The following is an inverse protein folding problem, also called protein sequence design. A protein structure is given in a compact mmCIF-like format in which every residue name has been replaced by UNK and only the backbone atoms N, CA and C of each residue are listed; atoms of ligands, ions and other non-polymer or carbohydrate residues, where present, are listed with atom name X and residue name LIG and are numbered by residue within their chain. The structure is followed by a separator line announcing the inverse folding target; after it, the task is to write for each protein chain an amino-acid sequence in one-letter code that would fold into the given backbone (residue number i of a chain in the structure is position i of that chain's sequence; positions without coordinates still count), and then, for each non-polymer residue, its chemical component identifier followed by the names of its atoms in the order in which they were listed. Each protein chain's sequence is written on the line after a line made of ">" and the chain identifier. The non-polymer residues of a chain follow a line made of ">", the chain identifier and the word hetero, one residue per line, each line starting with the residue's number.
data_IF_407943755293
#
_entry.id   IF_407943755293
#
_cell.length_a   1.000
_cell.length_b   1.000
_cell.length_c   1.000
_cell.angle_alpha   90.00
_cell.angle_beta   90.00
_cell.angle_gamma   90.00
#
_symmetry.space_group_name_H-M   'P 1'
#
loop_
_entity.id
_entity.type
_entity.pdbx_description
1 polymer ?
#
# COMPACT_ATOMS: atom_id res chain seq x y z
N UNK A 1 -20.79 -7.38 -0.54
CA UNK A 1 -19.47 -8.02 -1.85
C UNK A 1 -18.57 -6.99 -1.63
N UNK A 2 -18.94 -5.94 -2.03
CA UNK A 2 -17.81 -4.80 -2.43
C UNK A 2 -16.35 -4.59 -1.07
N UNK A 3 -16.45 -4.56 0.10
CA UNK A 3 -15.78 -4.59 0.91
C UNK A 3 -14.58 -5.23 1.19
N UNK A 4 -14.89 -6.99 0.67
CA UNK A 4 -14.10 -7.87 0.61
C UNK A 4 -13.24 -7.92 -0.81
N UNK A 5 -13.63 -7.21 -1.93
CA UNK A 5 -12.92 -6.58 -2.53
C UNK A 5 -11.70 -5.70 -2.83
N UNK A 6 -12.25 -4.26 -1.88
CA UNK A 6 -11.35 -3.34 -1.09
C UNK A 6 -10.38 -3.88 -0.27
N UNK A 7 -10.65 -4.41 0.86
CA UNK A 7 -10.15 -5.66 1.37
C UNK A 7 -8.82 -6.11 1.03
N UNK A 8 -8.98 -7.00 0.16
CA UNK A 8 -8.52 -7.36 -0.96
C UNK A 8 -7.20 -6.63 -2.12
N UNK A 9 -8.26 -5.90 -2.69
CA UNK A 9 -7.06 -4.49 -3.36
C UNK A 9 -6.16 -4.03 -2.17
N UNK A 10 -6.54 -3.81 -0.97
CA UNK A 10 -5.69 -3.04 -0.19
C UNK A 10 -4.28 -4.13 0.11
N UNK A 11 -4.70 -5.33 0.68
CA UNK A 11 -3.57 -5.90 0.84
C UNK A 11 -2.78 -6.71 -0.11
N UNK A 12 -3.10 -6.60 -1.45
CA UNK A 12 -2.15 -6.99 -2.23
C UNK A 12 -1.52 -5.32 -2.64
N UNK A 13 -1.92 -4.30 -2.71
CA UNK A 13 -1.08 -2.99 -2.63
C UNK A 13 -0.33 -2.54 -1.76
N UNK A 14 -0.55 -3.14 -0.34
CA UNK A 14 0.26 -2.61 0.40
C UNK A 14 1.82 -3.91 0.68
N UNK A 15 1.77 -4.67 -0.28
CA UNK A 15 2.43 -5.81 -0.62
C UNK A 15 3.93 -5.30 -1.62
N UNK A 16 2.87 -4.64 -3.55
CA UNK A 16 3.35 -4.64 -3.85
C UNK A 16 5.11 -3.44 -3.60
N UNK A 17 5.35 -2.50 -2.79
CA UNK A 17 6.87 -2.19 -2.64
C UNK A 17 7.31 -3.18 -2.19
N UNK A 18 7.25 -4.72 -2.19
CA UNK A 18 8.10 -4.73 -1.28
C UNK A 18 8.72 -5.99 -2.34
N UNK A 19 7.69 -6.46 -3.28
CA UNK A 19 8.35 -7.71 -4.41
C UNK A 19 9.45 -6.72 -5.34
N UNK A 20 9.61 -5.59 -5.84
CA UNK A 20 10.40 -4.89 -6.37
C UNK A 20 11.72 -4.14 -6.00
N UNK A 21 12.65 -4.01 -6.30
CA UNK A 21 13.63 -3.26 -6.39
C UNK A 21 13.76 -1.94 -7.07
N UNK A 22 12.31 -2.13 -8.54
CA UNK A 22 12.42 -0.98 -8.88
C UNK A 22 10.95 0.01 -8.24
N UNK A 23 11.23 1.18 -8.29
CA UNK A 23 10.06 2.36 -7.38
C UNK A 23 9.09 2.18 -8.70
N UNK A 24 7.89 1.95 -8.03
CA UNK A 24 6.40 1.75 -8.64
C UNK A 24 7.03 0.32 -9.50
N UNK A 25 7.30 -0.42 -9.79
CA UNK A 25 7.79 -0.99 -11.14
C UNK A 25 8.49 -0.48 -12.17
N UNK A 26 8.36 0.86 -11.90
CA UNK A 26 8.43 1.45 -13.35
C UNK A 26 10.36 1.95 -13.05
N UNK A 27 10.47 2.59 -11.86
CA UNK A 27 11.66 3.39 -12.05
C UNK A 27 12.80 3.04 -11.75
N UNK A 28 13.53 2.22 -12.21
CA UNK A 28 14.71 1.70 -11.63
C UNK A 28 15.67 2.36 -11.34
N UNK A 29 16.14 2.23 -9.39
CA UNK A 29 15.82 3.08 -8.96
C UNK A 29 17.79 2.51 -8.96
N UNK A 30 18.97 3.00 -9.85
CA UNK A 30 20.21 2.64 -9.72
C UNK A 30 20.71 3.25 -8.26
N UNK A 31 20.26 2.45 -7.25
CA UNK A 31 20.82 2.47 -5.94
C UNK A 31 22.76 2.21 -6.02
N UNK A 32 23.25 2.98 -5.51
CA UNK A 32 24.64 2.74 -5.46
C UNK A 32 25.16 1.63 -4.77
N UNK A 33 24.55 0.79 -3.67
CA UNK A 33 24.50 -0.60 -3.45
C UNK A 33 23.77 -1.81 -3.86
N UNK A 34 22.82 -1.45 -4.92
CA UNK A 34 22.21 -2.43 -5.57
C UNK A 34 20.81 -2.63 -4.47
N UNK A 35 20.51 -2.13 -3.53
CA UNK A 35 19.28 -2.58 -2.60
C UNK A 35 18.12 -1.25 -2.40
N UNK A 36 17.39 -1.35 -2.60
CA UNK A 36 16.05 -0.35 -2.69
C UNK A 36 15.88 0.48 -1.15
N UNK A 37 16.21 1.50 -0.63
CA UNK A 37 16.01 1.97 0.60
C UNK A 37 14.65 2.13 1.16
N UNK A 38 14.81 1.23 2.17
CA UNK A 38 13.94 1.40 2.97
C UNK A 38 12.79 2.55 3.01
N UNK A 39 13.17 3.91 3.19
CA UNK A 39 12.61 5.41 3.30
C UNK A 39 11.75 5.35 1.52
N UNK A 40 12.04 4.53 0.47
CA UNK A 40 11.81 4.72 -1.00
C UNK A 40 10.04 3.51 -0.68
N UNK A 41 10.26 2.52 0.20
CA UNK A 41 9.08 1.61 0.38
C UNK A 41 7.93 2.35 1.07
N UNK A 42 8.89 2.91 1.81
CA UNK A 42 7.84 3.72 2.86
C UNK A 42 6.71 4.98 1.94
N UNK A 43 7.45 5.75 1.24
CA UNK A 43 6.89 6.41 0.24
C UNK A 43 6.22 5.85 -0.74
N UNK A 44 6.09 4.92 -1.14
CA UNK A 44 5.57 4.32 -2.33
C UNK A 44 4.18 3.64 -1.28
N UNK A 45 4.45 2.97 0.25
CA UNK A 45 3.19 3.02 0.77
C UNK A 45 2.26 3.68 1.26
N UNK A 46 2.81 4.87 1.46
CA UNK A 46 1.91 6.37 1.70
C UNK A 46 1.39 7.00 0.42
N UNK A 47 1.87 6.55 -0.92
CA UNK A 47 0.93 7.19 -2.00
C UNK A 47 0.18 5.83 -2.28
N UNK A 48 0.82 4.68 -2.00
CA UNK A 48 -0.63 3.41 -2.54
C UNK A 48 -1.54 3.16 -1.49
N UNK A 49 -1.45 3.65 -0.50
CA UNK A 49 -2.43 3.80 0.83
C UNK A 49 -3.87 5.34 0.20
N UNK A 50 -2.97 6.33 -0.11
CA UNK A 50 -3.71 7.47 -0.89
C UNK A 50 -4.56 6.59 -1.95
N UNK A 51 -3.76 6.22 -2.77
CA UNK A 51 -4.13 5.83 -4.20
C UNK A 51 -5.75 4.43 -4.03
N UNK A 52 -4.97 3.56 -3.12
CA UNK A 52 -6.64 2.42 -2.64
C UNK A 52 -7.45 3.65 -1.95
N UNK A 53 -7.19 4.18 -1.33
CA UNK A 53 -8.32 5.50 -0.36
C UNK A 53 -9.38 6.10 -1.53
N UNK A 54 -8.57 6.39 -2.46
CA UNK A 54 -9.37 7.13 -3.59
C UNK A 54 -10.62 6.10 -4.37
N UNK A 55 -9.47 5.15 -4.89
CA UNK A 55 -10.74 4.00 -5.31
C UNK A 55 -11.77 3.69 -4.47
N UNK A 56 -11.91 3.77 -3.27
CA UNK A 56 -12.32 2.74 -2.11
C UNK A 56 -13.84 4.09 -1.95
N UNK A 57 -13.21 5.24 -1.82
CA UNK A 57 -14.30 6.37 -1.88
C UNK A 57 -15.38 6.21 -3.48
N UNK A 58 -14.19 6.52 -4.27
CA UNK A 58 -15.03 6.31 -5.71
C UNK A 58 -16.31 5.06 -5.76
N UNK A 59 -15.76 3.62 -5.17
CA UNK A 59 -16.13 2.54 -5.22
C UNK A 59 -17.52 2.45 -4.22
N UNK A 60 -17.51 3.20 -3.05
CA UNK A 60 -18.52 3.98 -2.28
C UNK A 60 -19.57 4.64 -2.64
N UNK A 61 -18.93 5.90 -2.99
CA UNK A 61 -20.44 6.05 -4.10
C UNK A 61 -20.77 5.94 -5.37
N UNK A 62 -19.65 4.93 -6.15
CA UNK A 62 -20.79 4.22 -7.14
C UNK A 62 -21.75 3.17 -6.75
N UNK A 63 -21.55 2.39 -5.62
CA UNK A 63 -22.70 1.65 -4.63
C UNK A 63 -23.33 2.17 -4.04
N UNK A 64 -23.24 2.95 -3.68
CA UNK A 64 -24.34 3.39 -2.43
C UNK A 64 -25.03 5.25 -2.75
N UNK A 65 -24.14 5.53 -4.02
CA UNK A 65 -24.94 7.13 -4.44
C UNK A 65 -24.69 8.12 -3.57
N UNK A 66 -23.94 7.63 -2.05
CA UNK A 66 -23.40 8.93 -1.53
C UNK A 66 -22.23 8.26 -0.54
N UNK A 67 -21.18 8.67 -0.24
CA UNK A 67 -19.95 8.55 0.99
C UNK A 67 -20.58 9.03 1.89
N UNK A 68 -20.08 8.08 2.93
CA UNK A 68 -20.46 8.53 5.12
C UNK A 68 -19.37 9.43 4.65
N UNK A 69 -19.61 10.52 5.61
CA UNK A 69 -18.95 11.81 6.44
C UNK A 69 -17.61 10.75 6.98
N UNK A 70 -16.68 11.01 6.68
CA UNK A 70 -15.29 9.96 7.47
C UNK A 70 -14.59 10.81 8.47
N UNK A 71 -14.48 10.56 9.84
CA UNK A 71 -13.59 11.31 10.29
C UNK A 71 -12.25 10.94 10.65
N UNK A 72 -11.17 11.86 10.34
CA UNK A 72 -9.77 11.26 11.25
C UNK A 72 -9.39 9.79 11.64
N UNK A 73 -10.08 9.65 12.58
CA UNK A 73 -9.93 8.41 13.21
C UNK A 73 -10.15 6.83 11.72
N UNK A 74 -11.27 7.44 10.97
CA UNK A 74 -11.01 6.65 9.54
C UNK A 74 -9.52 6.01 9.02
N UNK A 75 -9.43 7.61 8.83
CA UNK A 75 -8.26 7.40 7.72
C UNK A 75 -7.28 6.80 9.03
N UNK A 76 -6.90 6.96 10.28
CA UNK A 76 -5.75 6.57 11.30
C UNK A 76 -5.70 5.31 11.13
N UNK A 77 -7.08 4.11 11.58
CA UNK A 77 -7.11 2.60 11.60
C UNK A 77 -6.48 2.80 9.81
N UNK A 78 -7.39 3.09 9.20
CA UNK A 78 -6.98 2.38 7.96
C UNK A 78 -5.37 2.82 7.23
N UNK A 79 -4.94 3.80 8.09
CA UNK A 79 -3.19 3.93 7.64
C UNK A 79 -2.96 2.84 8.27
N UNK A 80 -3.17 2.48 9.76
CA UNK A 80 -2.46 1.11 10.32
C UNK A 80 -2.88 -0.37 9.68
N UNK A 81 -3.93 -0.54 9.50
CA UNK A 81 -4.47 -1.28 8.54
C UNK A 81 -3.82 -2.00 7.54
N UNK A 82 -3.33 -0.81 6.52
CA UNK A 82 -2.98 -0.96 5.20
C UNK A 82 -0.91 -1.05 5.99
N UNK A 83 -0.55 -0.64 6.70
CA UNK A 83 0.75 -1.51 7.43
C UNK A 83 0.96 -2.58 8.37
N UNK A 84 -0.04 -3.14 8.25
CA UNK A 84 -0.65 -4.51 8.95
C UNK A 84 -0.21 -5.18 7.51
N UNK A 85 -1.26 -4.81 6.67
CA UNK A 85 -1.40 -5.26 5.52
C UNK A 85 0.04 -5.84 4.80
N UNK A 86 0.99 -4.52 4.65
CA UNK A 86 2.71 -5.13 4.08
C UNK A 86 3.19 -5.64 4.67
N UNK A 87 2.72 -5.84 6.06
CA UNK A 87 3.52 -7.60 6.85
C UNK A 87 4.09 -8.15 6.28
N UNK A 88 3.89 -9.07 5.28
CA UNK A 88 3.99 -10.36 4.96
C UNK A 88 5.32 -10.23 3.48
N UNK A 89 5.17 -8.69 3.03
CA UNK A 89 6.02 -8.06 1.86
C UNK A 89 7.16 -7.88 2.62
N UNK A 90 7.16 -7.05 3.79
CA UNK A 90 8.18 -6.80 4.54
C UNK A 90 9.10 -7.73 5.22
N UNK A 91 8.33 -8.77 6.08
CA UNK A 91 9.06 -10.43 5.95
C UNK A 91 9.75 -10.64 4.74
N UNK A 92 9.48 -10.89 3.39
CA UNK A 92 10.43 -11.65 2.46
C UNK A 92 11.31 -10.71 2.70
N UNK A 93 10.66 -9.42 1.95
CA UNK A 93 11.99 -8.59 0.81
C UNK A 93 13.63 -8.47 2.81
N UNK A 94 12.95 -8.24 3.77
CA UNK A 94 13.81 -7.23 4.63
C UNK A 94 14.64 -8.75 5.74
N UNK A 95 13.72 -9.66 5.95
CA UNK A 95 14.00 -10.70 6.74
C UNK A 95 14.40 -11.99 5.72
N UNK A 96 14.13 -12.43 5.00
CA UNK A 96 14.37 -13.72 3.76
C UNK A 96 15.36 -12.88 2.84
N UNK A 97 15.10 -12.17 1.63
CA UNK A 97 15.98 -11.60 0.71
C UNK A 97 16.96 -10.20 0.93
N UNK A 98 16.99 -10.32 2.49
CA UNK A 98 18.11 -8.73 2.49
C UNK A 98 18.54 -8.42 2.07
N UNK A 99 18.15 -7.20 0.83
CA UNK A 99 17.75 -6.43 -0.17
C UNK A 99 17.55 -5.35 -0.01
N UNK A 100 17.56 -4.81 1.65
CA UNK A 100 17.18 -3.50 2.32
C UNK A 100 18.43 -3.56 2.58
#
# INVERSE_FOLDING_TARGET
>A
MTIWVLLGIMFLAANLPWFSDKLFYVIPLKAATGAKNIAWCLLELIILYFLVGVVAQYAERATFGQAAPQDWEFYAVTSFLFLVFAFPGFVYKVLWKKTI
#
